data_IF_993510588410
#
_entry.id   IF_993510588410
#
_cell.length_a   1.000
_cell.length_b   1.000
_cell.length_c   1.000
_cell.angle_alpha   90.00
_cell.angle_beta   90.00
_cell.angle_gamma   90.00
#
_symmetry.space_group_name_H-M   'P 1'
#
loop_
_entity.id
_entity.type
_entity.pdbx_description
1 polymer ?
#
# COMPACT_ATOMS: atom_id res chain seq x y z
N UNK A 1 -26.11 1.66 -27.23
CA UNK A 1 -25.68 2.46 -27.25
C UNK A 1 -24.82 2.53 -25.70
N UNK A 2 -23.53 1.45 -26.04
CA UNK A 2 -22.71 0.82 -24.93
C UNK A 2 -22.41 2.00 -24.00
N UNK A 3 -22.74 2.34 -22.74
CA UNK A 3 -22.01 3.29 -22.14
C UNK A 3 -20.51 2.60 -21.00
N UNK A 4 -19.64 3.12 -21.84
CA UNK A 4 -18.38 2.71 -21.31
C UNK A 4 -18.02 3.89 -19.60
N UNK A 5 -18.20 2.96 -18.83
CA UNK A 5 -17.91 3.85 -17.39
C UNK A 5 -16.62 4.22 -17.32
N UNK A 6 -16.74 5.20 -16.71
CA UNK A 6 -14.90 5.50 -17.00
C UNK A 6 -14.01 4.87 -15.75
N UNK A 7 -12.87 4.79 -16.48
CA UNK A 7 -11.73 3.77 -15.66
C UNK A 7 -11.03 5.12 -14.49
N UNK A 8 -11.14 4.42 -13.66
CA UNK A 8 -10.41 5.11 -12.39
C UNK A 8 -9.07 4.60 -11.85
N UNK A 9 -8.06 5.55 -11.79
CA UNK A 9 -6.84 4.81 -11.57
C UNK A 9 -6.43 5.17 -9.99
N UNK A 10 -6.17 4.16 -9.58
CA UNK A 10 -6.28 4.10 -8.23
C UNK A 10 -5.03 3.91 -7.14
N UNK A 11 -3.58 3.50 -8.57
CA UNK A 11 -2.00 3.53 -7.83
C UNK A 11 -1.85 4.27 -8.91
N UNK A 12 -0.80 5.29 -8.46
CA UNK A 12 0.00 6.25 -9.63
C UNK A 12 1.43 6.23 -9.02
N UNK A 13 2.54 5.66 -10.10
CA UNK A 13 3.83 5.81 -9.68
C UNK A 13 3.98 7.35 -10.30
N UNK A 14 4.05 8.36 -9.73
CA UNK A 14 4.74 9.82 -9.40
C UNK A 14 5.61 9.63 -10.78
N UNK A 15 5.49 8.97 -12.21
CA UNK A 15 6.97 8.88 -12.81
C UNK A 15 7.34 10.58 -13.89
N UNK A 16 8.52 11.26 -13.04
CA UNK A 16 9.44 11.53 -13.67
C UNK A 16 9.94 11.13 -13.44
N UNK A 17 10.85 9.99 -11.97
CA UNK A 17 12.05 10.07 -11.16
C UNK A 17 12.43 8.41 -12.15
N UNK A 18 11.57 7.45 -12.55
CA UNK A 18 12.31 6.45 -13.25
C UNK A 18 13.68 6.34 -14.45
N UNK A 19 14.17 7.73 -14.91
CA UNK A 19 15.01 8.29 -15.90
C UNK A 19 16.00 8.33 -15.29
N UNK A 20 15.93 9.58 -13.84
CA UNK A 20 16.73 9.48 -13.04
C UNK A 20 17.60 8.60 -12.45
N UNK A 21 16.73 7.56 -11.64
CA UNK A 21 17.67 6.43 -10.91
C UNK A 21 18.26 5.46 -11.48
N UNK A 22 18.19 5.15 -12.90
CA UNK A 22 18.98 4.11 -13.69
C UNK A 22 20.46 5.09 -13.84
N UNK A 23 20.24 6.54 -13.89
CA UNK A 23 22.12 7.02 -14.23
C UNK A 23 22.36 7.23 -12.73
N UNK A 24 21.94 6.94 -11.71
CA UNK A 24 21.85 7.54 -10.29
C UNK A 24 22.67 5.92 -9.85
N UNK A 25 22.26 4.66 -9.81
CA UNK A 25 22.76 3.53 -9.96
C UNK A 25 24.22 2.74 -10.13
N UNK A 26 25.01 4.03 -11.16
CA UNK A 26 26.27 3.71 -10.79
C UNK A 26 27.37 4.58 -9.42
N UNK A 27 26.48 4.79 -8.95
CA UNK A 27 27.54 5.57 -7.78
C UNK A 27 27.34 5.36 -5.72
N UNK A 28 26.81 4.46 -5.84
CA UNK A 28 26.45 4.23 -4.25
C UNK A 28 27.34 2.53 -3.64
N UNK A 29 28.41 2.51 -3.32
CA UNK A 29 28.19 1.49 -2.13
C UNK A 29 27.59 0.92 -1.07
N UNK A 30 27.95 -0.77 -0.94
CA UNK A 30 26.64 -1.26 -0.16
C UNK A 30 27.32 -1.11 1.59
N UNK A 31 26.21 -1.25 2.38
CA UNK A 31 25.80 -1.40 3.60
C UNK A 31 24.91 -2.63 3.62
N UNK A 32 25.34 -3.71 4.00
CA UNK A 32 24.35 -4.86 3.90
C UNK A 32 23.73 -5.04 5.45
N UNK A 33 23.24 -3.71 5.78
CA UNK A 33 22.13 -3.74 6.75
C UNK A 33 20.28 -4.80 5.96
N UNK A 34 20.04 -5.44 7.20
CA UNK A 34 18.41 -6.24 7.53
C UNK A 34 17.51 -4.96 6.84
N UNK A 35 17.62 -4.88 5.24
CA UNK A 35 16.84 -3.90 4.35
C UNK A 35 15.22 -4.33 4.75
N UNK A 36 14.64 -3.28 5.25
CA UNK A 36 12.99 -3.63 5.39
C UNK A 36 12.40 -2.61 3.65
N UNK A 37 11.76 -3.79 3.46
CA UNK A 37 11.03 -3.50 1.62
C UNK A 37 9.58 -3.77 1.88
N UNK A 38 8.83 -2.60 0.97
CA UNK A 38 7.45 -3.11 1.09
C UNK A 38 7.19 -2.38 -0.56
N UNK A 39 6.59 -3.75 -1.04
CA UNK A 39 6.68 -3.82 -2.66
C UNK A 39 4.99 -3.94 -2.63
N UNK A 40 4.21 -2.78 -3.73
CA UNK A 40 2.78 -3.00 -4.21
C UNK A 40 2.76 -2.69 -5.29
N UNK A 41 1.95 -2.56 -5.99
CA UNK A 41 1.63 -2.48 -7.68
C UNK A 41 2.32 -0.85 -7.56
N UNK A 42 2.53 -0.78 -8.96
CA UNK A 42 2.87 0.62 -9.33
C UNK A 42 1.62 1.45 -9.50
N UNK A 43 0.48 0.77 -10.20
CA UNK A 43 -0.32 1.36 -10.86
C UNK A 43 -1.90 0.44 -10.93
N UNK A 44 -3.02 0.76 -10.35
CA UNK A 44 -3.92 -0.28 -11.28
C UNK A 44 -5.41 0.79 -11.03
N UNK A 45 -5.55 0.69 -12.56
CA UNK A 45 -6.71 0.97 -12.89
C UNK A 45 -8.03 0.24 -12.31
N UNK A 46 -9.32 0.52 -12.68
CA UNK A 46 -10.74 -0.47 -12.19
C UNK A 46 -11.64 0.33 -12.73
N UNK A 47 -12.76 -0.02 -12.99
CA UNK A 47 -14.24 0.62 -13.59
C UNK A 47 -14.81 1.09 -12.27
N UNK A 48 -15.58 1.79 -12.40
CA UNK A 48 -16.71 2.66 -11.51
C UNK A 48 -17.46 1.12 -10.90
N UNK A 49 -17.71 1.09 -9.72
CA UNK A 49 -18.97 0.10 -9.36
C UNK A 49 -18.26 -0.98 -9.11
N UNK A 50 -17.05 -1.41 -9.96
CA UNK A 50 -16.00 -3.09 -9.35
C UNK A 50 -15.44 -2.82 -8.15
N UNK A 51 -15.01 -4.25 -7.68
CA UNK A 51 -14.24 -4.11 -7.12
C UNK A 51 -12.68 -4.63 -7.15
N UNK A 52 -11.76 -4.02 -6.54
CA UNK A 52 -10.15 -4.04 -6.85
C UNK A 52 -9.81 -4.15 -5.74
N UNK A 53 -8.25 -5.01 -5.60
CA UNK A 53 -7.61 -5.24 -4.20
C UNK A 53 -5.89 -4.92 -4.98
N UNK A 54 -5.51 -4.20 -3.67
CA UNK A 54 -4.45 -3.48 -4.07
C UNK A 54 -3.49 -4.59 -2.92
N UNK A 55 -2.73 -5.62 -3.55
CA UNK A 55 -1.54 -6.05 -2.19
C UNK A 55 -0.55 -4.90 -2.25
N UNK A 56 -0.05 -5.43 -1.63
CA UNK A 56 1.12 -4.87 -0.16
C UNK A 56 2.03 -6.40 0.58
N UNK A 57 3.45 -6.20 -0.13
CA UNK A 57 3.98 -7.35 -0.02
C UNK A 57 5.39 -6.82 1.07
N UNK A 58 5.31 -7.47 2.58
CA UNK A 58 7.24 -7.37 3.13
C UNK A 58 7.92 -8.05 3.32
N UNK A 59 9.44 -7.60 3.46
CA UNK A 59 10.43 -8.25 3.23
C UNK A 59 11.38 -8.01 4.31
N UNK A 60 11.64 -8.10 5.64
CA UNK A 60 11.28 -9.50 6.28
C UNK A 60 9.90 -8.79 6.84
N UNK A 61 9.22 -10.09 7.73
CA UNK A 61 8.10 -10.25 8.61
C UNK A 61 7.75 -9.02 9.38
N UNK A 62 6.43 -8.56 9.16
CA UNK A 62 6.13 -7.43 9.73
C UNK A 62 5.74 -7.78 11.29
N UNK A 63 5.99 -7.20 12.55
CA UNK A 63 5.80 -7.04 13.86
C UNK A 63 4.22 -8.19 14.15
N UNK A 64 3.87 -8.86 14.82
CA UNK A 64 2.73 -9.04 15.16
C UNK A 64 2.01 -7.97 16.22
N UNK A 65 0.96 -8.08 16.12
CA UNK A 65 0.29 -7.34 17.22
C UNK A 65 -0.49 -8.45 18.35
N UNK A 66 -1.65 -9.13 17.32
CA UNK A 66 -1.99 -10.10 18.42
C UNK A 66 -2.80 -11.37 17.04
N UNK A 67 -2.50 -12.52 17.75
CA UNK A 67 -3.63 -13.41 16.37
C UNK A 67 -2.75 -13.09 15.15
N UNK A 68 -3.75 -12.93 14.02
CA UNK A 68 -3.57 -13.06 12.65
C UNK A 68 -3.15 -11.69 12.36
N UNK A 69 -3.18 -10.81 13.05
CA UNK A 69 -3.67 -9.22 13.21
C UNK A 69 -1.52 -8.84 13.04
N UNK A 70 -0.94 -7.68 12.09
CA UNK A 70 0.00 -7.36 12.25
C UNK A 70 0.59 -5.98 12.52
N UNK A 71 1.13 -5.14 13.02
CA UNK A 71 1.33 -3.66 12.24
C UNK A 71 1.43 -3.11 11.39
N UNK A 72 0.70 -3.71 10.25
CA UNK A 72 0.41 -2.84 9.24
C UNK A 72 -0.60 -1.73 8.98
N UNK A 73 -0.58 -0.88 8.38
CA UNK A 73 -1.44 0.19 8.09
C UNK A 73 -1.62 0.47 6.44
N UNK A 74 -3.09 0.74 5.93
CA UNK A 74 -3.33 1.34 4.50
C UNK A 74 -3.75 2.67 4.44
N UNK A 75 -2.99 3.33 3.75
CA UNK A 75 -3.37 4.92 3.23
C UNK A 75 -3.49 5.05 2.03
N UNK A 76 -4.88 6.25 2.42
CA UNK A 76 -5.00 6.98 0.90
C UNK A 76 -5.14 8.34 0.81
N UNK A 77 -4.15 8.80 -0.30
CA UNK A 77 -3.78 10.23 -0.60
C UNK A 77 -4.49 10.58 -1.71
N UNK A 78 -4.90 11.69 -2.08
CA UNK A 78 -5.36 12.84 -2.75
C UNK A 78 -4.31 13.65 -3.16
N UNK A 79 -4.17 13.83 -4.65
CA UNK A 79 -3.25 15.22 -4.63
C UNK A 79 -3.48 16.33 -3.97
N UNK A 80 -2.70 16.54 -3.21
CA UNK A 80 -2.66 18.34 -2.49
C UNK A 80 -3.21 17.52 -0.92
N UNK A 81 -3.67 16.31 -0.74
CA UNK A 81 -4.20 16.54 0.33
C UNK A 81 -3.25 15.41 1.40
N UNK A 82 -3.42 15.78 2.66
CA UNK A 82 -2.84 14.52 3.74
C UNK A 82 -3.08 13.31 3.69
N UNK A 83 -2.34 12.32 3.70
CA UNK A 83 -2.34 11.10 3.96
C UNK A 83 -3.49 10.73 4.97
N UNK A 84 -4.80 9.76 4.72
CA UNK A 84 -5.41 9.54 5.60
C UNK A 84 -5.81 7.60 5.58
N UNK A 85 -5.07 7.65 6.92
CA UNK A 85 -5.16 5.83 7.37
C UNK A 85 -7.13 5.40 7.07
N UNK A 86 -6.96 4.35 6.41
CA UNK A 86 -7.91 3.80 5.61
C UNK A 86 -7.96 2.14 7.13
N UNK A 87 -7.16 1.10 6.95
CA UNK A 87 -6.69 0.26 7.60
C UNK A 87 -5.94 0.51 8.80
N UNK A 88 -6.00 -0.18 10.08
CA UNK A 88 -4.43 -0.33 10.77
C UNK A 88 -4.43 -1.98 11.51
N UNK A 89 -3.79 -2.41 11.76
CA UNK A 89 -3.41 -3.75 12.25
C UNK A 89 -4.24 -4.88 11.54
N UNK A 90 -3.36 -4.47 10.18
CA UNK A 90 -4.00 -5.30 9.01
C UNK A 90 -5.48 -5.52 9.02
N UNK A 91 -6.21 -5.39 9.26
CA UNK A 91 -7.76 -5.61 9.13
C UNK A 91 -9.15 -4.97 9.55
N UNK A 92 -8.34 -3.92 10.77
CA UNK A 92 -8.73 -2.73 11.67
C UNK A 92 -9.09 -1.86 10.45
N UNK A 93 -10.61 -1.82 10.31
CA UNK A 93 -10.69 -0.43 9.23
C UNK A 93 -11.12 0.69 10.38
N UNK A 94 -10.02 2.19 10.14
CA UNK A 94 -10.54 3.52 10.56
C UNK A 94 -11.34 4.31 9.58
N UNK A 95 -11.03 3.89 8.67
CA UNK A 95 -12.15 5.41 7.57
C UNK A 95 -13.53 4.93 8.21
N UNK A 96 -14.33 5.78 7.88
CA UNK A 96 -15.82 5.50 8.15
C UNK A 96 -16.49 4.83 6.92
N UNK A 97 -15.91 4.78 5.38
CA UNK A 97 -16.49 4.72 4.32
C UNK A 97 -16.14 2.64 4.69
N UNK A 98 -17.94 2.29 4.62
CA UNK A 98 -17.51 0.75 4.69
C UNK A 98 -16.92 0.28 3.90
N UNK A 99 -16.87 0.30 2.53
CA UNK A 99 -16.63 -0.47 1.39
C UNK A 99 -14.94 -0.84 1.07
N UNK A 100 -14.17 -0.28 2.21
CA UNK A 100 -12.92 -0.74 2.40
C UNK A 100 -12.50 -1.52 3.23
N UNK A 101 -11.69 -2.82 3.07
CA UNK A 101 -11.33 -3.67 3.98
C UNK A 101 -9.63 -4.23 3.79
N UNK A 102 -9.15 -4.93 5.13
CA UNK A 102 -8.27 -5.16 4.37
C UNK A 102 -7.91 -6.65 5.20
N UNK A 103 -7.12 -7.28 4.49
CA UNK A 103 -6.75 -8.80 4.78
C UNK A 103 -5.10 -8.94 5.01
N UNK A 104 -4.96 -10.12 5.76
CA UNK A 104 -3.35 -10.85 5.34
C UNK A 104 -3.52 -12.26 5.05
N UNK A 105 -2.42 -12.82 4.73
CA UNK A 105 -1.92 -14.07 3.96
C UNK A 105 -2.14 -14.97 5.61
N UNK A 106 -1.45 -14.33 6.90
CA UNK A 106 -1.63 -14.83 7.99
C UNK A 106 0.10 -15.32 8.16
N UNK A 107 0.54 -14.62 6.97
CA UNK A 107 2.47 -15.08 7.29
C UNK A 107 2.95 -13.85 7.24
N UNK A 108 2.46 -12.98 7.72
CA UNK A 108 3.11 -11.33 8.26
C UNK A 108 3.56 -10.71 7.64
N UNK A 109 3.49 -10.96 6.08
CA UNK A 109 4.74 -10.63 4.61
C UNK A 109 3.40 -10.43 3.55
N UNK A 110 2.31 -10.91 2.93
CA UNK A 110 1.48 -10.55 2.38
C UNK A 110 0.16 -9.82 2.90
N UNK A 111 -0.61 -8.67 2.28
CA UNK A 111 -0.96 -8.09 3.16
C UNK A 111 -1.90 -7.18 1.97
N UNK A 112 -3.17 -7.48 1.83
CA UNK A 112 -4.22 -6.70 0.61
C UNK A 112 -5.51 -5.81 1.31
N UNK A 113 -5.21 -4.93 0.61
CA UNK A 113 -6.54 -3.77 0.72
C UNK A 113 -7.29 -4.21 -0.53
N UNK A 114 -8.78 -4.51 -0.04
CA UNK A 114 -9.78 -4.61 -1.09
C UNK A 114 -11.15 -3.29 -0.88
N UNK A 115 -11.19 -2.85 -2.07
CA UNK A 115 -12.10 -1.45 -2.29
C UNK A 115 -13.70 -2.23 -2.74
N UNK A 116 -14.51 -2.85 -2.50
CA UNK A 116 -15.75 -2.75 -3.49
C UNK A 116 -16.30 -1.42 -3.77
N UNK A 117 -17.19 -1.77 -4.71
CA UNK A 117 -17.74 -0.86 -5.58
C UNK A 117 -16.93 0.94 -5.93
N UNK A 118 -15.77 0.53 -5.95
CA UNK A 118 -15.13 2.19 -6.34
C UNK A 118 -15.84 3.18 -7.07
N UNK A 119 -15.88 4.19 -6.31
CA UNK A 119 -16.08 5.60 -6.46
C UNK A 119 -15.49 6.45 -7.18
N UNK A 120 -15.36 7.35 -7.96
CA UNK A 120 -14.84 8.71 -8.73
C UNK A 120 -14.14 9.11 -7.16
N UNK A 121 -14.06 9.36 -6.46
CA UNK A 121 -13.56 9.46 -4.88
C UNK A 121 -12.32 8.77 -4.42
N UNK A 122 -12.42 7.38 -4.82
CA UNK A 122 -11.42 6.78 -4.33
C UNK A 122 -10.03 7.12 -5.08
N UNK A 123 -9.73 7.41 -6.16
CA UNK A 123 -9.09 7.68 -7.16
C UNK A 123 -7.97 8.62 -6.52
N UNK A 124 -6.91 7.98 -6.47
CA UNK A 124 -5.62 8.31 -5.60
C UNK A 124 -4.21 7.95 -5.70
N UNK A 125 -3.25 7.88 -4.40
CA UNK A 125 -2.49 6.80 -4.46
C UNK A 125 -2.53 6.46 -2.93
N UNK A 126 -2.25 5.20 -2.86
CA UNK A 126 -2.62 4.39 -2.08
C UNK A 126 -1.45 3.76 -1.26
N UNK A 127 -0.87 3.53 -0.26
CA UNK A 127 0.23 3.20 0.54
C UNK A 127 0.36 2.59 1.32
N UNK A 128 0.95 1.19 1.31
CA UNK A 128 1.07 0.27 2.73
C UNK A 128 2.34 1.00 3.59
N UNK A 129 2.08 0.86 5.10
CA UNK A 129 3.45 1.66 6.02
C UNK A 129 3.30 -0.51 7.05
N UNK A 130 4.43 -0.58 7.44
CA UNK A 130 4.49 -0.99 8.35
C UNK A 130 5.76 -0.96 9.56
N UNK A 131 5.37 -1.08 10.60
CA UNK A 131 6.27 -2.01 11.99
C UNK A 131 7.24 -3.00 12.08
N UNK A 132 8.17 -2.70 11.93
CA UNK A 132 9.14 -3.85 12.29
C UNK A 132 10.02 -3.13 14.33
N UNK A 133 10.62 -4.88 14.37
CA UNK A 133 11.23 -4.93 16.07
C UNK A 133 12.35 -5.86 15.45
N UNK A 134 13.37 -5.23 14.32
CA UNK A 134 14.66 -5.78 14.34
C UNK A 134 16.10 -5.64 14.81
N UNK A 135 17.06 -6.11 14.92
CA UNK A 135 18.31 -5.66 16.57
C UNK A 135 17.90 -5.03 16.97
N UNK A 136 16.87 -5.16 18.18
CA UNK A 136 16.38 -4.29 18.85
C UNK A 136 15.98 -2.75 18.27
N UNK A 137 15.57 -2.71 17.42
CA UNK A 137 15.46 -1.26 17.00
C UNK A 137 13.96 -1.06 16.17
N UNK A 138 12.89 -0.24 16.56
CA UNK A 138 11.41 0.30 15.79
C UNK A 138 12.13 0.73 14.33
N UNK A 139 11.42 0.01 13.35
CA UNK A 139 11.74 0.56 12.33
C UNK A 139 10.46 1.11 11.32
N UNK A 140 9.96 1.80 10.63
CA UNK A 140 8.61 2.10 10.23
C UNK A 140 9.19 2.16 8.71
N UNK A 141 8.34 1.38 7.71
CA UNK A 141 8.15 1.67 6.42
C UNK A 141 7.36 1.82 5.92
N UNK A 142 7.39 2.43 4.65
CA UNK A 142 5.86 3.10 3.45
C UNK A 142 6.46 2.62 2.20
#
# INVERSE_FOLDING_TARGET
>A
MTTEAPEILLIKNMTLISVLIWTLLCFTQGSVGQNVVLTQPAAKSVQLGQTVSVDCKANPTVTQYSGSQYYLAWYHQKTGEAPKLLIRRTSERVSTISRYSGSGAGNGVDFTLTISGVDAADAGVYYCQSHHYINSQNVLTQ
#
